data_IF_928253290820
#
_entry.id   IF_928253290820
#
_cell.length_a   1.000
_cell.length_b   1.000
_cell.length_c   1.000
_cell.angle_alpha   90.00
_cell.angle_beta   90.00
_cell.angle_gamma   90.00
#
_symmetry.space_group_name_H-M   'P 1'
#
loop_
_entity.id
_entity.type
_entity.pdbx_description
1 polymer ?
#
# COMPACT_ATOMS: atom_id res chain seq x y z
N UNK A 1 -30.06 5.54 -22.04
CA UNK A 1 -29.37 4.95 -21.34
C UNK A 1 -28.92 5.59 -20.06
N UNK A 2 -29.51 4.68 -18.61
CA UNK A 2 -29.42 4.86 -17.30
C UNK A 2 -28.30 5.16 -16.52
N UNK A 3 -27.68 5.84 -16.77
CA UNK A 3 -25.79 6.38 -16.39
C UNK A 3 -26.37 5.29 -14.85
N UNK A 4 -25.52 4.18 -14.91
CA UNK A 4 -25.72 3.84 -12.67
C UNK A 4 -24.69 4.98 -12.50
N UNK A 5 -25.33 5.65 -11.18
CA UNK A 5 -24.40 6.24 -10.18
C UNK A 5 -23.19 5.89 -9.33
N UNK A 6 -21.87 6.15 -9.46
CA UNK A 6 -21.10 4.98 -8.92
C UNK A 6 -20.57 6.14 -7.68
N UNK A 7 -20.09 5.65 -6.53
CA UNK A 7 -19.80 6.40 -5.59
C UNK A 7 -18.06 5.73 -5.02
N UNK A 8 -17.27 6.84 -5.01
CA UNK A 8 -15.69 5.94 -5.07
C UNK A 8 -15.69 5.77 -3.19
N UNK A 9 -15.35 5.01 -3.41
CA UNK A 9 -15.58 3.93 -1.89
C UNK A 9 -13.64 4.19 -1.33
N UNK A 10 -12.90 4.09 -1.82
CA UNK A 10 -11.66 4.12 -1.65
C UNK A 10 -10.92 4.13 -2.91
N UNK A 11 -9.77 4.87 -2.90
CA UNK A 11 -8.41 4.84 -3.51
C UNK A 11 -6.88 5.12 -3.32
N UNK A 12 -6.26 5.07 -3.59
CA UNK A 12 -4.39 4.50 -3.54
C UNK A 12 -3.70 5.23 -4.21
N UNK A 13 -2.87 6.00 -3.70
CA UNK A 13 -1.89 6.37 -4.91
C UNK A 13 -1.28 5.52 -5.34
N UNK A 14 -0.82 4.54 -6.42
CA UNK A 14 -0.34 3.54 -6.75
C UNK A 14 1.43 4.36 -6.91
N UNK A 15 1.96 3.96 -5.73
CA UNK A 15 3.74 5.31 -6.20
C UNK A 15 4.54 3.92 -7.03
N UNK A 16 4.29 3.96 -8.08
CA UNK A 16 5.58 3.49 -9.63
C UNK A 16 5.12 3.51 -10.28
N UNK A 17 5.88 4.73 -11.55
CA UNK A 17 5.43 4.27 -12.69
C UNK A 17 5.50 3.08 -13.25
N UNK A 18 4.48 2.10 -13.47
CA UNK A 18 4.26 1.01 -14.78
C UNK A 18 4.48 1.36 -16.11
N UNK A 19 5.49 1.21 -16.97
CA UNK A 19 4.90 1.00 -18.58
C UNK A 19 4.48 -0.37 -18.28
N UNK A 20 3.10 -0.77 -19.45
CA UNK A 20 2.44 0.53 -20.33
C UNK A 20 1.48 1.05 -19.49
N UNK A 21 1.31 1.47 -18.17
CA UNK A 21 0.46 1.36 -17.47
C UNK A 21 0.71 3.76 -17.36
N UNK A 22 -0.08 3.96 -17.81
CA UNK A 22 -0.33 5.81 -17.91
C UNK A 22 0.05 6.12 -16.32
N UNK A 23 1.41 6.84 -16.23
CA UNK A 23 1.49 7.99 -14.54
C UNK A 23 0.30 8.94 -14.37
N UNK A 24 -1.03 9.18 -15.44
CA UNK A 24 -1.97 9.85 -15.10
C UNK A 24 -2.75 9.23 -14.42
N UNK A 25 -2.79 8.08 -13.45
CA UNK A 25 -4.00 7.84 -12.77
C UNK A 25 -3.86 6.70 -11.46
N UNK A 26 -4.55 6.53 -10.65
CA UNK A 26 -4.94 6.41 -9.68
C UNK A 26 -5.35 4.92 -9.43
N UNK A 27 -5.50 4.05 -8.53
CA UNK A 27 -6.73 3.01 -8.23
C UNK A 27 -6.89 3.20 -7.17
N UNK A 28 -8.79 2.95 -7.30
CA UNK A 28 -9.59 2.94 -6.50
C UNK A 28 -10.77 1.78 -6.53
N UNK A 29 -11.55 2.07 -5.81
CA UNK A 29 -12.73 0.66 -5.43
C UNK A 29 -14.23 1.96 -5.59
N UNK A 30 -15.04 1.94 -6.97
CA UNK A 30 -15.98 2.41 -6.84
C UNK A 30 -17.76 1.50 -6.80
N UNK A 31 -18.19 1.85 -6.04
CA UNK A 31 -19.73 0.57 -5.77
C UNK A 31 -20.78 1.65 -6.44
N UNK A 32 -21.90 0.94 -7.17
CA UNK A 32 -23.30 1.64 -7.93
C UNK A 32 -24.63 1.58 -6.68
N UNK A 33 -25.26 2.41 -7.23
CA UNK A 33 -26.29 1.98 -6.13
C UNK A 33 -26.88 0.68 -5.87
N UNK A 34 -26.74 -0.23 -7.10
CA UNK A 34 -27.30 -1.88 -6.48
C UNK A 34 -26.08 -2.32 -5.75
N UNK A 35 -25.13 -1.78 -5.15
CA UNK A 35 -24.27 -2.50 -3.90
C UNK A 35 -22.88 -3.51 -4.69
N UNK A 36 -23.15 -3.18 -6.00
CA UNK A 36 -21.77 -3.80 -6.74
C UNK A 36 -20.61 -2.81 -7.06
N UNK A 37 -19.70 -3.51 -6.18
CA UNK A 37 -18.11 -2.90 -6.44
C UNK A 37 -17.39 -3.44 -7.33
N UNK A 38 -16.83 -2.29 -8.50
CA UNK A 38 -15.65 -2.48 -9.71
C UNK A 38 -14.06 -1.41 -9.12
N UNK A 39 -13.44 -2.13 -9.56
CA UNK A 39 -11.90 -1.82 -9.76
C UNK A 39 -11.88 -0.39 -10.30
N UNK A 40 -11.75 0.99 -10.20
CA UNK A 40 -11.85 1.80 -11.02
C UNK A 40 -10.16 2.48 -11.33
N UNK A 41 -9.76 3.43 -12.18
CA UNK A 41 -9.41 4.09 -12.82
C UNK A 41 -9.54 5.41 -12.19
N UNK A 42 -8.75 6.44 -11.54
CA UNK A 42 -8.95 7.92 -11.53
C UNK A 42 -7.58 8.52 -12.13
N UNK A 43 -8.06 9.96 -12.87
CA UNK A 43 -6.95 10.00 -13.30
C UNK A 43 -6.22 11.22 -12.11
N UNK A 44 -4.91 11.41 -12.39
CA UNK A 44 -4.23 12.11 -10.93
C UNK A 44 -4.39 13.17 -11.00
N UNK A 45 -5.12 14.43 -11.97
CA UNK A 45 -5.03 15.57 -11.73
C UNK A 45 -6.89 15.47 -11.48
N UNK A 46 -7.32 14.85 -11.33
CA UNK A 46 -8.54 14.65 -10.50
C UNK A 46 -8.71 13.97 -8.76
N UNK A 47 -7.42 12.91 -8.92
CA UNK A 47 -7.37 11.86 -7.40
C UNK A 47 -7.14 13.11 -6.65
N UNK A 48 -6.60 14.41 -6.65
CA UNK A 48 -5.56 14.97 -5.79
C UNK A 48 -7.25 15.86 -5.57
N UNK A 49 -8.44 15.63 -5.92
CA UNK A 49 -8.97 17.33 -5.59
C UNK A 49 -11.03 16.01 -5.69
N UNK A 50 -10.85 14.94 -5.28
CA UNK A 50 -11.86 13.81 -4.65
C UNK A 50 -11.65 13.43 -3.92
N UNK A 51 -12.88 13.30 -2.99
CA UNK A 51 -12.99 12.47 -1.37
C UNK A 51 -13.34 11.39 -1.41
N UNK A 52 -13.48 10.37 -0.91
CA UNK A 52 -13.97 9.29 -0.64
C UNK A 52 -15.27 9.26 -0.40
N UNK A 53 -16.65 9.40 -0.85
CA UNK A 53 -17.42 9.27 -0.90
C UNK A 53 -18.10 10.17 -1.93
N UNK A 54 -17.04 11.07 -3.12
CA UNK A 54 -17.57 11.56 -4.25
C UNK A 54 -18.24 10.44 -5.23
N UNK A 55 -19.21 10.86 -6.02
CA UNK A 55 -20.22 10.79 -6.74
C UNK A 55 -19.65 10.72 -8.27
N UNK A 56 -19.73 10.24 -9.17
CA UNK A 56 -19.52 9.69 -10.44
C UNK A 56 -20.04 9.16 -11.18
N UNK A 57 -18.87 8.78 -12.95
CA UNK A 57 -19.81 8.24 -13.77
C UNK A 57 -18.41 7.10 -13.83
N UNK A 58 -18.64 5.96 -14.07
CA UNK A 58 -17.91 4.91 -14.61
C UNK A 58 -18.21 4.92 -15.84
N UNK A 59 -16.61 5.33 -16.63
CA UNK A 59 -16.81 4.44 -18.37
C UNK A 59 -15.80 3.50 -18.57
N UNK A 60 -16.64 2.35 -19.61
CA UNK A 60 -15.75 1.24 -19.94
C UNK A 60 -14.60 1.97 -21.21
N UNK A 61 -13.28 2.16 -21.02
CA UNK A 61 -12.58 3.01 -22.04
C UNK A 61 -10.72 1.59 -22.65
N UNK A 62 -10.95 1.54 -23.78
CA UNK A 62 -9.66 0.93 -23.94
C UNK A 62 -7.97 1.41 -23.19
N UNK A 63 -7.62 0.72 -22.38
CA UNK A 63 -6.68 0.74 -22.18
C UNK A 63 -5.71 0.05 -23.19
N UNK A 64 -4.24 -0.05 -22.09
CA UNK A 64 -3.30 -1.00 -23.45
C UNK A 64 -3.20 -2.12 -23.76
N UNK A 65 -3.68 -2.57 -22.89
CA UNK A 65 -4.00 -4.53 -22.72
C UNK A 65 -5.51 -4.53 -23.01
N UNK A 66 -6.38 -4.66 -22.10
CA UNK A 66 -7.79 -4.91 -21.64
C UNK A 66 -8.87 -3.38 -21.42
N UNK A 67 -9.81 -3.68 -21.63
CA UNK A 67 -10.61 -2.75 -21.33
C UNK A 67 -10.49 -2.26 -19.69
N UNK A 68 -10.73 -1.38 -19.16
CA UNK A 68 -10.31 -0.42 -18.36
C UNK A 68 -11.72 0.51 -17.50
N UNK A 69 -11.96 0.12 -16.70
CA UNK A 69 -13.23 1.55 -15.88
C UNK A 69 -12.55 2.17 -15.50
N UNK A 70 -12.33 3.48 -15.99
CA UNK A 70 -12.41 5.01 -15.47
C UNK A 70 -13.50 5.47 -14.55
N UNK A 71 -13.22 6.33 -13.51
CA UNK A 71 -13.98 6.41 -12.95
C UNK A 71 -13.97 8.46 -12.88
N UNK A 72 -14.76 9.02 -12.87
CA UNK A 72 -14.72 10.50 -13.73
C UNK A 72 -15.75 11.13 -12.28
N UNK A 73 -15.72 11.89 -11.48
CA UNK A 73 -16.29 12.64 -10.32
C UNK A 73 -17.34 13.70 -11.51
N UNK A 74 -19.01 13.61 -10.43
CA UNK A 74 -19.57 14.22 -11.01
C UNK A 74 -19.57 15.45 -10.63
N UNK A 75 -18.63 15.92 -9.37
CA UNK A 75 -18.28 17.09 -8.96
C UNK A 75 -17.42 16.99 -8.52
N UNK A 76 -15.98 18.23 -8.48
CA UNK A 76 -14.67 17.80 -7.94
C UNK A 76 -14.47 18.87 -6.52
N UNK A 77 -14.41 17.83 -5.73
CA UNK A 77 -14.47 18.25 -3.93
C UNK A 77 -13.09 18.53 -3.83
N UNK A 78 -12.87 19.96 -4.07
CA UNK A 78 -11.70 20.48 -3.43
C UNK A 78 -11.58 20.41 -1.96
N UNK A 79 -12.97 19.99 -1.46
CA UNK A 79 -12.81 19.97 0.22
C UNK A 79 -12.02 18.43 0.64
N UNK A 80 -10.47 18.73 1.50
CA UNK A 80 -9.86 17.70 1.40
C UNK A 80 -10.90 17.37 1.99
N UNK A 81 -11.20 15.60 2.49
CA UNK A 81 -11.62 14.88 3.41
C UNK A 81 -11.46 15.37 4.91
N UNK A 82 -12.62 15.97 6.21
CA UNK A 82 -12.62 16.49 6.78
C UNK A 82 -11.48 16.39 7.36
N UNK A 83 -10.46 17.19 7.44
CA UNK A 83 -8.95 17.16 7.98
C UNK A 83 -9.02 17.58 9.62
N UNK A 84 -9.85 16.96 10.46
CA UNK A 84 -10.21 16.73 11.70
C UNK A 84 -9.59 14.99 11.91
N UNK A 85 -9.80 14.04 10.74
CA UNK A 85 -8.99 12.95 11.03
C UNK A 85 -7.78 12.97 11.15
N UNK A 86 -7.33 12.20 12.69
CA UNK A 86 -6.05 12.41 13.57
C UNK A 86 -5.32 11.85 11.95
N UNK A 87 -4.02 12.59 11.81
CA UNK A 87 -3.30 11.82 10.64
C UNK A 87 -2.47 11.21 11.90
N UNK A 88 -2.11 10.14 12.12
CA UNK A 88 -1.19 9.41 12.92
C UNK A 88 0.19 9.91 12.34
N UNK A 89 1.20 10.54 13.34
CA UNK A 89 2.16 10.50 12.45
C UNK A 89 2.88 9.49 11.62
N UNK A 90 3.57 8.93 11.04
CA UNK A 90 3.78 7.57 10.63
C UNK A 90 5.59 7.92 10.86
N UNK A 91 5.74 7.58 11.63
CA UNK A 91 7.66 7.88 12.30
C UNK A 91 8.46 6.25 12.02
N UNK A 92 7.50 5.25 12.05
CA UNK A 92 7.82 3.95 11.84
C UNK A 92 6.90 2.96 10.90
N UNK A 93 7.64 2.10 9.90
CA UNK A 93 6.99 1.58 9.17
C UNK A 93 7.46 -0.48 9.02
N UNK A 94 6.28 -1.01 9.55
CA UNK A 94 6.77 -2.06 9.48
C UNK A 94 6.82 -2.76 8.21
N UNK A 95 7.92 -3.67 7.86
CA UNK A 95 8.08 -4.41 6.54
C UNK A 95 7.62 -5.87 6.64
N UNK A 96 7.38 -6.16 5.84
CA UNK A 96 7.18 -8.04 6.04
C UNK A 96 7.50 -8.62 4.74
N UNK A 97 8.72 -9.53 4.86
CA UNK A 97 9.28 -9.93 3.97
C UNK A 97 11.04 -9.62 3.58
N UNK A 98 11.80 -10.62 3.37
CA UNK A 98 13.33 -10.14 3.13
C UNK A 98 13.49 -10.45 1.52
N UNK A 99 12.21 -10.24 0.64
CA UNK A 99 12.76 -10.46 -0.27
C UNK A 99 13.37 -9.25 -1.42
N UNK A 100 13.30 -9.29 -2.69
CA UNK A 100 13.62 -8.10 -3.59
C UNK A 100 12.98 -7.34 -3.27
N UNK A 101 11.70 -7.01 -3.40
CA UNK A 101 10.63 -6.15 -2.96
C UNK A 101 10.20 -5.37 -1.91
N UNK A 102 11.07 -5.82 -0.51
CA UNK A 102 10.40 -5.86 0.69
C UNK A 102 11.84 -5.09 1.50
N UNK A 103 13.34 -5.09 0.56
CA UNK A 103 14.16 -4.84 0.95
C UNK A 103 14.36 -3.47 0.17
N UNK A 104 13.80 -3.05 -1.11
CA UNK A 104 13.93 -2.09 -1.63
C UNK A 104 12.79 -0.68 -0.81
N UNK A 105 11.70 -0.86 -0.82
CA UNK A 105 10.64 -0.51 0.26
C UNK A 105 11.67 -0.38 1.58
N UNK A 106 12.20 -1.41 2.08
CA UNK A 106 12.76 -0.83 3.28
C UNK A 106 13.91 0.17 2.76
N UNK A 107 14.77 -0.07 2.28
CA UNK A 107 16.15 1.21 1.78
C UNK A 107 15.08 2.22 1.30
N UNK A 108 13.82 2.54 0.44
CA UNK A 108 13.36 3.91 0.11
C UNK A 108 12.97 4.18 1.76
N UNK A 109 12.51 3.86 2.83
CA UNK A 109 11.68 4.03 3.57
C UNK A 109 12.70 4.86 4.96
N UNK A 110 14.17 4.30 5.01
CA UNK A 110 15.13 4.29 5.63
C UNK A 110 15.89 6.06 5.22
N UNK A 111 15.79 5.81 3.77
CA UNK A 111 16.32 6.85 2.89
C UNK A 111 15.23 7.94 3.22
N UNK A 112 14.26 8.05 3.32
CA UNK A 112 13.14 9.29 3.50
C UNK A 112 13.04 9.70 5.35
N UNK A 113 13.87 9.03 6.19
CA UNK A 113 13.82 9.00 7.88
C UNK A 113 13.28 7.90 8.16
N UNK A 114 12.77 7.32 7.84
CA UNK A 114 11.18 6.66 8.83
C UNK A 114 12.23 5.47 9.41
N UNK A 115 11.97 5.03 10.52
CA UNK A 115 12.14 4.00 11.22
C UNK A 115 11.69 2.67 10.54
N UNK A 116 12.60 1.47 10.04
CA UNK A 116 11.75 0.16 9.83
C UNK A 116 11.90 -0.63 10.87
N UNK A 117 10.88 -1.61 10.51
CA UNK A 117 10.75 -2.46 11.23
C UNK A 117 10.97 -4.06 10.33
N UNK A 118 11.97 -4.56 10.06
CA UNK A 118 11.37 -5.42 9.10
C UNK A 118 11.81 -7.16 9.45
N UNK A 119 10.58 -7.37 9.34
CA UNK A 119 10.42 -9.19 10.06
C UNK A 119 10.47 -10.26 8.80
N UNK A 120 11.49 -11.15 8.48
CA UNK A 120 12.11 -11.57 8.09
C UNK A 120 11.94 -13.69 8.78
N UNK A 121 11.69 -14.51 7.99
CA UNK A 121 11.50 -16.04 8.13
C UNK A 121 12.48 -16.71 9.24
N UNK A 122 13.80 -16.28 9.07
CA UNK A 122 15.05 -16.47 9.72
C UNK A 122 15.56 -15.65 9.96
N UNK A 123 16.81 -15.57 11.01
CA UNK A 123 17.99 -15.02 10.82
C UNK A 123 18.89 -15.07 9.72
N UNK A 124 19.15 -15.88 8.83
CA UNK A 124 20.13 -16.29 8.17
C UNK A 124 19.42 -15.46 6.93
N UNK A 125 17.93 -15.18 6.35
CA UNK A 125 17.43 -14.34 5.71
C UNK A 125 17.65 -13.06 6.02
N UNK A 126 17.56 -12.69 7.72
CA UNK A 126 17.31 -11.08 8.43
C UNK A 126 18.94 -10.64 7.76
N UNK A 127 19.87 -11.57 8.32
CA UNK A 127 21.39 -11.07 8.23
C UNK A 127 21.47 -10.94 6.34
N UNK A 128 20.99 -11.66 5.58
CA UNK A 128 21.51 -11.40 3.85
C UNK A 128 20.34 -10.02 3.80
N UNK A 129 19.45 -9.98 4.20
CA UNK A 129 19.06 -8.77 3.82
C UNK A 129 19.68 -7.57 4.50
N UNK A 130 20.02 -7.29 5.46
CA UNK A 130 20.74 -6.08 6.13
C UNK A 130 21.92 -6.03 5.31
N UNK A 131 22.72 -6.80 5.31
CA UNK A 131 23.70 -6.59 4.53
C UNK A 131 23.68 -6.27 2.56
N UNK A 132 22.73 -6.64 2.05
CA UNK A 132 21.57 -6.07 0.73
C UNK A 132 21.62 -4.62 0.71
N UNK A 133 20.88 -4.42 1.91
CA UNK A 133 20.35 -2.68 2.26
C UNK A 133 21.53 -1.64 2.73
N UNK A 134 22.41 -2.29 3.07
CA UNK A 134 24.21 -1.88 3.22
C UNK A 134 24.63 -1.17 2.43
N UNK A 135 24.75 -2.27 1.20
CA UNK A 135 25.39 -2.49 -0.06
C UNK A 135 25.08 -1.60 -0.78
N UNK A 136 23.31 -1.37 -1.06
CA UNK A 136 22.98 -0.79 -1.31
C UNK A 136 22.84 1.31 -1.53
N UNK A 137 22.59 1.19 -0.15
CA UNK A 137 22.69 2.56 0.41
C UNK A 137 24.16 3.13 0.21
N UNK A 138 25.15 2.55 0.27
CA UNK A 138 26.70 2.76 0.11
C UNK A 138 26.92 3.09 -1.17
N UNK A 139 25.63 2.85 -1.95
CA UNK A 139 26.36 3.74 -3.66
C UNK A 139 25.24 4.63 -3.90
N UNK A 140 24.77 5.33 -2.53
CA UNK A 140 23.98 6.37 -2.60
C UNK A 140 24.28 7.31 -1.69
N UNK A 141 24.99 7.46 -0.65
CA UNK A 141 25.61 7.82 0.53
C UNK A 141 26.98 7.11 1.08
N UNK A 142 27.36 8.44 1.94
CA UNK A 142 28.70 8.02 2.70
C UNK A 142 28.32 7.12 3.99
N UNK A 143 29.74 7.12 4.30
CA UNK A 143 29.33 5.67 5.29
C UNK A 143 29.11 6.41 6.84
N UNK A 144 29.41 8.17 6.89
CA UNK A 144 28.67 8.71 8.37
C UNK A 144 27.27 8.71 7.57
N UNK A 145 26.47 8.75 6.79
CA UNK A 145 25.20 8.11 6.48
C UNK A 145 24.43 7.30 6.91
N UNK A 146 25.07 6.66 6.33
CA UNK A 146 25.43 5.03 6.09
C UNK A 146 25.02 4.13 8.17
N UNK A 147 26.20 4.84 8.84
CA UNK A 147 26.11 4.61 9.54
C UNK A 147 25.30 5.30 10.81
N UNK A 148 24.49 6.50 10.59
CA UNK A 148 23.53 6.53 11.11
C UNK A 148 21.86 5.81 10.76
N UNK A 149 21.78 5.74 9.27
CA UNK A 149 20.49 5.12 8.71
C UNK A 149 20.38 3.62 8.82
N UNK A 150 22.09 3.13 9.26
CA UNK A 150 21.58 1.59 10.05
C UNK A 150 21.12 1.57 11.60
N UNK A 151 21.17 2.92 12.12
CA UNK A 151 20.30 2.74 13.48
C UNK A 151 18.76 2.85 13.64
N UNK A 152 18.47 3.15 12.17
CA UNK A 152 17.08 3.14 11.77
C UNK A 152 16.08 1.96 11.33
N UNK A 153 16.90 0.49 11.37
CA UNK A 153 16.49 -0.28 11.01
C UNK A 153 16.30 -1.60 12.62
N UNK A 154 15.44 -2.32 12.34
CA UNK A 154 14.91 -3.60 13.62
C UNK A 154 15.04 -4.40 12.65
N UNK A 155 15.62 -5.44 12.72
CA UNK A 155 15.40 -6.54 12.22
C UNK A 155 14.89 -7.51 13.11
N UNK A 156 13.86 -8.57 12.74
CA UNK A 156 13.40 -9.04 13.93
C UNK A 156 12.56 -10.78 12.78
N UNK A 157 12.31 -11.98 13.58
CA UNK A 157 11.49 -12.60 13.32
C UNK A 157 10.46 -12.71 14.47
N UNK A 158 9.90 -12.00 15.18
CA UNK A 158 9.02 -11.92 16.06
C UNK A 158 7.49 -11.05 15.49
N UNK A 159 6.44 -11.61 14.83
CA UNK A 159 5.70 -10.81 14.38
C UNK A 159 5.22 -9.68 15.33
N UNK A 160 5.18 -10.14 16.52
CA UNK A 160 4.61 -9.01 17.77
C UNK A 160 4.86 -7.66 17.90
N UNK A 161 6.36 -7.84 17.01
CA UNK A 161 7.26 -6.34 17.05
C UNK A 161 6.09 -5.43 16.00
N UNK A 162 4.93 -6.06 15.61
CA UNK A 162 4.38 -5.42 14.35
C UNK A 162 3.02 -4.62 15.39
N UNK A 163 2.68 -5.25 16.60
CA UNK A 163 1.70 -4.87 17.21
C UNK A 163 0.81 -3.53 17.00
N UNK A 164 2.45 -2.58 17.66
CA UNK A 164 2.06 -1.06 17.67
C UNK A 164 2.59 -0.21 16.61
N UNK A 165 2.80 -0.84 15.28
CA UNK A 165 3.26 0.09 14.32
C UNK A 165 2.02 0.75 13.36
N UNK A 166 2.13 2.19 13.34
CA UNK A 166 0.94 2.65 12.24
C UNK A 166 0.63 2.01 11.38
N UNK A 167 2.22 1.53 10.14
CA UNK A 167 1.45 1.26 9.00
C UNK A 167 2.81 0.15 9.00
N UNK A 168 1.88 -1.26 8.27
CA UNK A 168 2.54 -2.44 7.95
C UNK A 168 2.44 -2.98 6.62
N UNK A 169 3.68 -2.59 5.68
CA UNK A 169 3.96 -3.44 4.20
C UNK A 169 4.06 -4.85 4.06
N UNK A 170 3.15 -5.73 3.37
CA UNK A 170 3.45 -7.35 3.31
C UNK A 170 3.85 -7.29 2.05
N UNK A 171 5.04 -7.85 1.75
CA UNK A 171 6.13 -8.42 0.71
C UNK A 171 6.56 -9.65 0.61
N UNK A 172 5.59 -10.60 1.22
CA UNK A 172 5.69 -12.12 1.16
C UNK A 172 5.52 -12.55 0.21
N UNK A 173 5.82 -13.69 -0.52
CA UNK A 173 5.36 -14.72 -1.36
C UNK A 173 3.94 -14.51 -1.72
N UNK A 174 3.80 -14.46 -3.09
CA UNK A 174 2.54 -14.37 -3.92
C UNK A 174 2.03 -15.47 -3.63
N UNK A 175 1.10 -15.93 -2.57
CA UNK A 175 0.58 -17.07 -2.14
C UNK A 175 -0.76 -17.20 -1.37
N UNK A 176 -2.07 -16.88 -1.88
CA UNK A 176 -3.45 -16.41 -1.46
C UNK A 176 -3.58 -16.86 0.30
N UNK A 177 -2.75 -18.16 0.63
CA UNK A 177 -3.29 -19.14 1.93
C UNK A 177 -2.19 -18.29 3.01
N UNK A 178 -0.94 -18.16 2.40
CA UNK A 178 0.31 -17.14 3.14
C UNK A 178 -0.18 -16.19 3.70
N UNK A 179 -0.77 -14.94 2.77
CA UNK A 179 -0.73 -13.81 3.29
C UNK A 179 -2.05 -13.50 3.58
N UNK A 180 -3.49 -14.77 3.19
CA UNK A 180 -4.85 -14.41 4.59
C UNK A 180 -4.33 -14.81 6.13
N UNK A 181 -3.15 -16.03 6.01
CA UNK A 181 -2.76 -16.62 7.32
C UNK A 181 -1.97 -15.12 7.96
N UNK A 182 -1.23 -14.93 7.25
CA UNK A 182 -0.48 -13.67 7.92
C UNK A 182 -0.99 -12.34 8.19
N UNK A 183 -2.38 -11.85 7.13
CA UNK A 183 -2.97 -10.83 7.41
C UNK A 183 -4.32 -11.06 8.85
N UNK A 184 -4.53 -12.25 8.62
CA UNK A 184 -5.16 -13.15 10.05
C UNK A 184 -4.60 -12.90 11.51
N UNK A 185 -3.27 -13.18 11.26
CA UNK A 185 -2.27 -13.11 12.47
C UNK A 185 -2.25 -11.36 13.05
N UNK A 186 -1.62 -10.82 11.83
CA UNK A 186 -1.58 -9.36 12.34
C UNK A 186 -2.81 -8.59 12.54
N UNK A 187 -4.01 -8.72 12.38
CA UNK A 187 -5.24 -8.38 12.54
C UNK A 187 -5.46 -8.75 14.23
N UNK A 188 -5.16 -9.83 14.59
CA UNK A 188 -5.27 -10.20 16.13
C UNK A 188 -4.33 -9.21 17.07
N UNK A 189 -3.26 -8.75 16.06
CA UNK A 189 -2.02 -8.33 17.31
C UNK A 189 -2.04 -7.38 17.04
N UNK A 190 -2.60 -6.63 15.86
CA UNK A 190 -2.55 -4.68 16.07
C UNK A 190 -3.78 -3.99 15.76
N UNK A 191 -3.55 -3.20 16.72
CA UNK A 191 -5.16 -2.42 17.07
C UNK A 191 -5.40 -1.42 16.02
N UNK A 192 -4.27 -0.85 15.56
CA UNK A 192 -4.71 0.32 14.71
C UNK A 192 -3.98 0.99 13.36
N UNK A 193 -2.96 -0.33 13.28
CA UNK A 193 -1.97 -0.62 11.50
C UNK A 193 -3.11 -0.16 10.76
N UNK A 194 -2.46 -0.01 9.83
CA UNK A 194 -2.87 0.32 8.48
C UNK A 194 -2.06 -0.89 7.88
N UNK A 195 -2.96 -1.28 7.34
CA UNK A 195 -2.50 -2.55 6.76
C UNK A 195 -1.87 -2.73 5.15
N UNK A 196 -0.75 -2.27 4.37
CA UNK A 196 -0.95 -2.51 3.20
C UNK A 196 0.13 -3.73 2.53
N UNK A 197 -0.68 -4.36 1.42
CA UNK A 197 -0.56 -5.20 0.60
C UNK A 197 0.56 -4.90 -0.67
N UNK A 198 1.79 -5.49 -0.95
CA UNK A 198 2.47 -5.06 -2.48
C UNK A 198 2.24 -6.53 -3.27
N UNK A 199 0.87 -7.09 -3.09
CA UNK A 199 0.15 -7.79 -4.12
C UNK A 199 0.18 -7.26 -5.63
N UNK A 200 0.67 -8.17 -6.67
CA UNK A 200 0.69 -7.89 -7.81
C UNK A 200 -0.50 -8.35 -8.68
N UNK A 201 -0.95 -9.90 -7.97
CA UNK A 201 -1.81 -10.38 -8.99
C UNK A 201 -3.35 -10.86 -8.03
N UNK A 202 -3.17 -10.78 -6.78
CA UNK A 202 -4.63 -11.16 -5.96
C UNK A 202 -5.69 -9.94 -5.76
N UNK A 203 -6.74 -10.71 -5.30
CA UNK A 203 -7.79 -9.39 -5.24
C UNK A 203 -7.27 -8.82 -3.66
N UNK A 204 -7.22 -7.58 -3.71
CA UNK A 204 -7.34 -6.62 -2.73
C UNK A 204 -8.61 -6.95 -1.57
N UNK A 205 -9.92 -6.99 -1.34
CA UNK A 205 -10.85 -7.47 -1.65
C UNK A 205 -11.10 -8.74 -0.58
N UNK A 206 -10.20 -10.11 -1.09
CA UNK A 206 -10.34 -11.22 -0.85
C UNK A 206 -9.17 -11.08 0.34
N UNK A 207 -7.79 -10.60 0.33
CA UNK A 207 -6.85 -10.62 1.00
C UNK A 207 -7.59 -9.59 2.60
N UNK A 208 -8.33 -8.76 2.36
CA UNK A 208 -8.82 -7.73 3.12
C UNK A 208 -9.86 -8.51 4.19
N UNK A 209 -10.38 -9.51 3.61
CA UNK A 209 -11.76 -10.62 4.45
C UNK A 209 -10.42 -11.13 5.61
N UNK A 210 -9.59 -11.53 5.34
CA UNK A 210 -8.65 -11.68 6.85
C UNK A 210 -8.58 -10.89 7.89
N UNK A 211 -8.82 -9.53 7.65
CA UNK A 211 -8.89 -8.83 8.48
C UNK A 211 -10.48 -8.39 9.48
N UNK A 212 -10.73 -8.09 10.78
CA UNK A 212 -11.60 -7.63 11.32
C UNK A 212 -12.83 -6.13 10.84
N UNK A 213 -11.25 -5.20 10.80
CA UNK A 213 -11.17 -4.13 10.49
C UNK A 213 -11.01 -3.85 9.21
N UNK A 214 -11.60 -3.93 7.85
CA UNK A 214 -11.36 -4.07 6.75
C UNK A 214 -10.90 -2.63 6.06
N UNK A 215 -11.35 -1.48 6.97
CA UNK A 215 -11.20 -0.35 6.23
C UNK A 215 -9.56 0.30 6.47
N UNK A 216 -8.75 -0.94 7.64
CA UNK A 216 -7.34 -0.41 7.53
C UNK A 216 -6.40 -1.27 6.77
N UNK A 217 -7.02 -1.24 6.00
CA UNK A 217 -6.24 -2.63 4.33
C UNK A 217 -6.37 -2.02 3.21
N UNK A 218 -5.08 -2.09 2.98
CA UNK A 218 -4.85 -1.30 1.26
C UNK A 218 -4.10 -2.12 0.35
N UNK A 219 -4.29 -1.70 -0.79
CA UNK A 219 -3.10 -2.07 -1.77
C UNK A 219 -1.92 -0.98 -2.38
N UNK A 220 -1.03 -1.31 -1.83
CA UNK A 220 -0.11 -0.44 -2.25
C UNK A 220 1.59 -0.81 -3.03
N UNK A 221 1.07 -1.10 -4.54
CA UNK A 221 2.34 -2.10 -5.67
C UNK A 221 3.07 -1.06 -5.92
N UNK A 222 4.58 -1.84 -5.53
CA UNK A 222 5.63 -1.29 -6.07
C UNK A 222 6.39 -1.76 -6.98
N UNK A 223 7.68 -1.36 -7.60
CA UNK A 223 7.77 -2.00 -8.76
C UNK A 223 9.74 -1.89 -8.88
#
# INVERSE_FOLDING_TARGET
>A
MTYLSWKLISYSYVGVPLKPFNTEYVLGIAENDQGQSIVVQIRKDHADKISVGASGSVQQVNGPKDKINLFTPSEMDTSLPDSNVPIKEIEVVGIIGTGTMGLGIAQVALQLGFKVVLLGINDEALTTACRTIEKRLLKVMTNDELDEIVTKIKLTENINDMADLPLIIECVTEDKSIKQQLFKQLGSICRDAVFATNTSSLSISDLASAVSNQGRFIGIHFF
#
